data_IF_029602814811
#
_entry.id   IF_029602814811
#
_cell.length_a   1.000
_cell.length_b   1.000
_cell.length_c   1.000
_cell.angle_alpha   90.00
_cell.angle_beta   90.00
_cell.angle_gamma   90.00
#
_symmetry.space_group_name_H-M   'P 1'
#
loop_
_entity.id
_entity.type
_entity.pdbx_description
1 polymer ?
#
# COMPACT_ATOMS: atom_id res chain seq x y z
N UNK A 1 17.50 17.94 -6.41
CA UNK A 1 16.62 16.52 -6.87
C UNK A 1 17.59 14.98 -6.73
N UNK A 2 18.60 15.55 -7.35
CA UNK A 2 18.96 14.06 -6.84
C UNK A 2 19.31 13.38 -5.55
N UNK A 3 19.51 14.24 -4.12
CA UNK A 3 19.57 13.77 -3.21
C UNK A 3 17.70 13.34 -2.84
N UNK A 4 16.93 13.82 -3.33
CA UNK A 4 15.40 13.43 -2.97
C UNK A 4 15.43 12.23 -3.31
N UNK A 5 15.48 11.88 -5.14
CA UNK A 5 15.44 10.11 -5.55
C UNK A 5 15.86 9.41 -5.48
N UNK A 6 17.61 9.78 -4.04
CA UNK A 6 18.29 8.91 -3.41
C UNK A 6 17.39 8.63 -2.12
N UNK A 7 17.08 9.56 -1.17
CA UNK A 7 16.04 9.64 -0.01
C UNK A 7 14.68 8.81 -0.54
N UNK A 8 14.20 9.40 -1.52
CA UNK A 8 12.80 8.38 -1.81
C UNK A 8 12.59 6.81 -2.15
N UNK A 9 13.99 6.76 -2.96
CA UNK A 9 14.17 5.22 -3.24
C UNK A 9 14.53 4.12 -2.00
N UNK A 10 15.24 5.49 -0.48
CA UNK A 10 15.60 4.15 0.02
C UNK A 10 13.97 4.51 1.23
N UNK A 11 13.53 4.90 0.91
CA UNK A 11 11.90 5.07 2.01
C UNK A 11 11.25 3.96 1.39
N UNK A 12 11.39 3.83 -0.10
CA UNK A 12 10.67 2.61 -0.72
C UNK A 12 10.85 1.32 -0.34
N UNK A 13 12.98 1.44 -0.65
CA UNK A 13 13.09 -0.48 -0.14
C UNK A 13 13.03 -0.45 1.43
N UNK A 14 13.11 0.42 2.42
CA UNK A 14 13.09 0.24 3.56
C UNK A 14 11.24 -0.49 3.69
N UNK A 15 10.34 0.63 3.12
CA UNK A 15 9.13 0.12 3.65
C UNK A 15 8.24 -1.30 2.72
N UNK A 16 9.29 -1.61 1.74
CA UNK A 16 8.82 -2.77 0.84
C UNK A 16 9.57 -4.10 1.63
N UNK A 17 10.69 -3.81 1.96
CA UNK A 17 11.64 -4.93 2.59
C UNK A 17 11.88 -5.49 3.63
N UNK A 18 11.66 -4.21 4.50
CA UNK A 18 11.97 -4.08 5.74
C UNK A 18 11.36 -3.16 6.71
N UNK A 19 9.93 -3.23 6.93
CA UNK A 19 9.21 -2.06 7.49
C UNK A 19 9.29 -2.49 8.94
N UNK A 20 10.21 -1.70 9.52
CA UNK A 20 10.32 -1.58 10.98
C UNK A 20 11.04 -0.57 10.96
N UNK A 21 10.05 0.19 12.39
CA UNK A 21 9.27 0.53 12.97
C UNK A 21 7.80 0.86 11.27
N UNK A 22 7.44 -0.43 11.55
CA UNK A 22 5.85 -0.46 10.41
C UNK A 22 5.37 1.25 9.92
N UNK A 23 4.26 1.54 10.85
CA UNK A 23 3.98 2.55 10.89
C UNK A 23 4.60 3.66 10.57
N UNK A 24 6.01 3.89 10.43
CA UNK A 24 7.16 5.01 10.50
C UNK A 24 6.95 4.75 8.86
N UNK A 25 8.00 3.57 8.55
CA UNK A 25 8.61 3.57 7.37
C UNK A 25 7.41 3.45 5.98
N UNK A 26 6.04 3.12 6.53
CA UNK A 26 4.76 3.17 5.40
C UNK A 26 4.73 4.92 5.38
N UNK A 27 4.04 5.76 6.51
CA UNK A 27 3.83 6.95 6.57
C UNK A 27 5.19 7.84 5.60
N UNK A 28 6.68 7.30 6.25
CA UNK A 28 7.63 8.12 5.41
C UNK A 28 7.67 8.12 3.78
N UNK A 29 7.18 6.53 3.10
CA UNK A 29 6.89 6.35 1.86
C UNK A 29 5.79 7.90 1.32
N UNK A 30 4.61 7.12 2.21
CA UNK A 30 3.45 7.83 1.43
C UNK A 30 4.35 9.71 1.58
N UNK A 31 4.77 10.10 2.65
CA UNK A 31 5.14 11.80 2.45
C UNK A 31 6.08 11.58 1.30
N UNK A 32 7.15 10.75 1.19
CA UNK A 32 8.00 10.72 -0.24
C UNK A 32 7.37 10.98 -1.42
N UNK A 33 6.35 10.09 -1.75
CA UNK A 33 5.66 9.85 -2.81
C UNK A 33 4.35 11.10 -3.04
N UNK A 34 3.59 11.62 -2.21
CA UNK A 34 2.90 12.72 -1.87
C UNK A 34 4.13 14.57 -2.62
N UNK A 35 5.05 14.04 -1.93
CA UNK A 35 6.61 15.32 -2.06
C UNK A 35 6.90 15.28 -3.46
N UNK A 36 7.00 14.06 -4.06
CA UNK A 36 7.39 14.07 -5.17
C UNK A 36 6.03 14.47 -6.33
N UNK A 37 4.88 13.83 -6.19
CA UNK A 37 3.66 14.82 -7.17
C UNK A 37 3.73 16.47 -6.81
N UNK A 38 3.87 16.72 -5.16
CA UNK A 38 3.94 18.47 -4.88
C UNK A 38 4.96 18.89 -6.14
N UNK A 39 6.90 18.44 -5.74
CA UNK A 39 7.55 19.04 -6.56
C UNK A 39 7.30 18.94 -7.85
N UNK A 40 6.52 18.16 -8.70
CA UNK A 40 6.13 18.51 -9.82
C UNK A 40 5.19 19.73 -10.10
N UNK A 41 4.04 19.77 -9.34
CA UNK A 41 3.06 20.41 -9.32
C UNK A 41 4.00 22.13 -9.19
N UNK A 42 4.76 22.43 -8.42
CA UNK A 42 5.16 23.76 -8.27
C UNK A 42 6.28 24.12 -9.26
N UNK A 43 7.15 23.11 -9.44
CA UNK A 43 8.07 23.53 -10.18
C UNK A 43 8.38 22.99 -11.59
N UNK A 44 7.22 22.94 -12.47
CA UNK A 44 6.77 22.40 -13.20
C UNK A 44 7.47 22.87 -14.87
N UNK A 45 8.37 23.89 -14.71
CA UNK A 45 8.86 24.23 -15.20
C UNK A 45 10.39 23.46 -15.87
N UNK A 46 10.90 23.44 -14.66
CA UNK A 46 12.42 22.71 -14.22
C UNK A 46 12.76 21.55 -13.40
N UNK A 47 11.69 20.70 -13.63
CA UNK A 47 11.35 19.51 -12.84
C UNK A 47 10.72 18.61 -13.76
N UNK A 48 10.65 17.35 -13.94
CA UNK A 48 9.97 16.75 -15.02
C UNK A 48 9.61 15.63 -14.39
N UNK A 49 9.01 14.45 -14.70
CA UNK A 49 8.66 13.41 -14.18
C UNK A 49 9.50 12.33 -14.34
N UNK A 50 9.27 12.29 -16.07
CA UNK A 50 10.60 10.97 -16.31
C UNK A 50 11.09 11.99 -17.39
N UNK A 51 12.83 12.03 -17.38
CA UNK A 51 13.48 12.93 -18.41
C UNK A 51 14.63 11.81 -19.41
N UNK A 52 14.81 11.69 -20.31
CA UNK A 52 15.36 10.86 -20.60
C UNK A 52 17.18 11.39 -21.01
N UNK A 53 17.13 12.80 -21.70
CA UNK A 53 18.11 13.74 -22.16
C UNK A 53 18.90 14.11 -21.71
N UNK A 54 18.60 14.01 -19.96
CA UNK A 54 19.15 14.94 -18.86
C UNK A 54 19.19 16.31 -18.91
N UNK A 55 18.31 17.22 -19.77
CA UNK A 55 17.75 18.27 -19.61
C UNK A 55 17.26 19.16 -18.77
N UNK A 56 16.56 18.39 -17.66
CA UNK A 56 16.04 18.88 -16.67
C UNK A 56 16.24 17.45 -15.25
N UNK A 57 16.13 18.03 -14.01
CA UNK A 57 15.74 16.69 -12.93
C UNK A 57 14.53 16.21 -12.74
N UNK A 58 14.49 14.78 -12.84
CA UNK A 58 13.33 14.24 -12.74
C UNK A 58 13.24 13.68 -11.35
N UNK A 59 11.63 13.30 -10.57
CA UNK A 59 11.53 12.82 -9.86
C UNK A 59 10.51 11.60 -9.59
N UNK A 60 10.40 11.19 -10.86
CA UNK A 60 9.18 10.11 -11.25
C UNK A 60 9.62 8.88 -10.72
N UNK A 61 11.19 8.51 -10.30
CA UNK A 61 11.57 7.32 -9.98
C UNK A 61 11.21 6.75 -8.51
N UNK A 62 11.05 8.02 -7.30
CA UNK A 62 10.85 8.49 -6.46
C UNK A 62 9.15 8.40 -6.33
N UNK A 63 8.58 8.70 -6.52
CA UNK A 63 7.16 8.40 -7.11
C UNK A 63 6.63 6.81 -7.39
N UNK A 64 7.28 6.66 -8.37
CA UNK A 64 7.11 5.25 -8.96
C UNK A 64 7.17 4.30 -8.36
N UNK A 65 8.26 4.20 -7.13
CA UNK A 65 8.87 3.33 -6.00
C UNK A 65 8.24 3.16 -5.31
N UNK A 66 7.84 4.26 -4.57
CA UNK A 66 6.83 4.83 -2.94
C UNK A 66 5.80 4.49 -3.50
N UNK A 67 4.91 4.70 -5.13
CA UNK A 67 3.27 4.20 -5.03
C UNK A 67 3.62 2.59 -5.22
N UNK A 68 4.40 1.97 -5.69
CA UNK A 68 4.45 0.62 -5.82
C UNK A 68 4.70 0.21 -4.43
N UNK A 69 5.53 0.79 -3.74
CA UNK A 69 5.75 0.19 -1.98
C UNK A 69 4.78 0.13 -1.69
N UNK A 70 4.14 1.36 -1.17
CA UNK A 70 3.07 1.51 -0.14
C UNK A 70 1.69 0.90 -0.97
N UNK A 71 1.93 0.27 -2.16
CA UNK A 71 0.42 -0.06 -3.16
C UNK A 71 0.76 -2.06 -2.31
N UNK A 72 1.82 -2.42 -2.59
CA UNK A 72 2.19 -3.92 -2.26
C UNK A 72 1.97 -3.89 -0.58
N UNK A 73 2.49 -2.79 0.12
CA UNK A 73 2.61 -3.28 1.54
C UNK A 73 0.95 -3.24 2.29
N UNK A 74 -0.06 -2.34 1.75
CA UNK A 74 -1.35 -2.19 1.73
C UNK A 74 -1.86 -3.68 1.23
N UNK A 75 -1.71 -3.76 0.19
CA UNK A 75 -2.09 -5.12 -0.47
C UNK A 75 -2.01 -6.33 0.58
N UNK A 76 -0.65 -6.57 0.60
CA UNK A 76 -0.06 -7.71 1.85
C UNK A 76 -0.68 -7.64 3.04
N UNK A 77 -0.86 -6.21 3.93
CA UNK A 77 -0.71 -6.52 4.85
C UNK A 77 -2.11 -5.61 5.77
N UNK A 78 -2.80 -5.31 5.37
CA UNK A 78 -4.11 -4.44 5.31
C UNK A 78 -5.37 -5.36 5.70
N UNK A 79 -5.85 -6.42 5.36
CA UNK A 79 -6.42 -7.41 5.19
C UNK A 79 -7.89 -6.46 4.91
N UNK A 80 -8.08 -6.23 4.07
CA UNK A 80 -8.80 -4.75 3.80
C UNK A 80 -10.45 -5.19 3.28
N UNK A 81 -11.49 -5.13 3.76
CA UNK A 81 -12.75 -4.97 3.08
C UNK A 81 -13.23 -3.93 1.83
N UNK A 82 -12.77 -4.95 0.41
CA UNK A 82 -13.01 -3.40 -0.51
C UNK A 82 -14.63 -3.05 -0.85
N UNK A 83 -15.13 -2.12 0.27
CA UNK A 83 -16.53 -1.95 -0.17
C UNK A 83 -16.25 -0.98 -1.18
N UNK A 84 -17.94 -0.36 -1.52
CA UNK A 84 -18.00 0.80 -2.37
C UNK A 84 -17.52 2.18 -2.62
N UNK A 85 -17.45 2.31 -1.07
CA UNK A 85 -16.87 3.96 0.15
C UNK A 85 -14.91 3.49 -0.82
N UNK A 86 -14.55 2.64 -0.37
CA UNK A 86 -13.39 2.02 -0.97
C UNK A 86 -13.01 2.73 -2.49
N UNK A 87 -13.90 2.23 -3.60
CA UNK A 87 -13.60 2.43 -4.70
C UNK A 87 -13.89 3.69 -5.01
N UNK A 88 -14.87 4.77 -4.54
CA UNK A 88 -15.15 6.04 -4.21
C UNK A 88 -14.01 6.72 -4.07
N UNK A 89 -13.02 6.70 -2.63
CA UNK A 89 -11.74 6.96 -2.30
C UNK A 89 -11.02 7.01 -2.88
N UNK A 90 -10.86 6.11 -3.95
CA UNK A 90 -9.59 5.35 -5.16
C UNK A 90 -10.12 6.36 -5.99
N UNK A 91 -11.26 6.12 -6.55
CA UNK A 91 -11.37 7.05 -8.10
C UNK A 91 -10.97 8.36 -8.08
N UNK A 92 -11.83 9.23 -6.56
CA UNK A 92 -11.68 10.31 -6.32
C UNK A 92 -10.36 10.28 -6.30
N UNK A 93 -9.31 9.92 -5.58
CA UNK A 93 -7.58 10.12 -5.69
C UNK A 93 -6.86 10.09 -6.69
N UNK A 94 -7.78 8.73 -7.85
CA UNK A 94 -7.01 8.82 -9.10
C UNK A 94 -7.01 9.95 -10.19
N UNK A 95 -8.66 10.42 -9.97
CA UNK A 95 -8.61 11.43 -10.64
C UNK A 95 -7.99 12.95 -10.33
N UNK A 96 -7.61 12.92 -9.09
CA UNK A 96 -7.11 14.37 -8.75
C UNK A 96 -5.62 14.18 -9.27
N UNK A 97 -4.98 13.42 -9.05
CA UNK A 97 -3.48 13.09 -9.18
C UNK A 97 -3.99 13.00 -10.88
N UNK A 98 -4.57 12.22 -11.99
CA UNK A 98 -4.55 12.50 -13.14
C UNK A 98 -4.63 13.98 -13.68
N UNK A 99 -5.68 14.64 -13.54
CA UNK A 99 -6.09 15.80 -13.63
C UNK A 99 -4.71 17.37 -13.56
N UNK A 100 -4.32 16.63 -12.04
CA UNK A 100 -2.81 17.71 -11.41
C UNK A 100 -2.08 17.07 -12.61
N UNK A 101 -1.41 15.92 -13.04
CA UNK A 101 -0.59 15.63 -14.15
C UNK A 101 -0.79 16.10 -15.51
N UNK A 102 -2.24 16.19 -15.91
CA UNK A 102 -2.52 16.81 -17.17
C UNK A 102 -2.58 18.75 -17.28
N UNK A 103 -3.13 18.91 -16.19
CA UNK A 103 -2.84 20.19 -15.95
C UNK A 103 -1.92 21.01 -15.91
N UNK A 104 -0.60 20.26 -15.42
CA UNK A 104 0.97 20.74 -16.08
C UNK A 104 1.63 20.75 -16.82
N UNK A 105 0.96 19.88 -17.61
CA UNK A 105 1.70 19.82 -19.24
C UNK A 105 2.82 18.80 -18.95
N UNK A 106 2.80 18.09 -17.94
CA UNK A 106 3.99 16.82 -17.71
C UNK A 106 3.72 16.20 -18.26
N UNK A 107 2.39 15.68 -19.05
CA UNK A 107 2.36 14.40 -19.73
C UNK A 107 2.74 14.68 -21.12
N UNK A 108 4.30 14.78 -21.85
CA UNK A 108 4.01 14.59 -23.04
C UNK A 108 3.84 12.85 -23.86
N UNK A 109 2.53 12.63 -24.37
CA UNK A 109 1.60 11.68 -24.56
C UNK A 109 2.81 11.16 -25.66
N UNK A 110 4.11 12.03 -26.32
CA UNK A 110 4.88 11.00 -27.03
C UNK A 110 6.18 10.67 -26.48
N UNK A 111 6.13 10.61 -25.01
CA UNK A 111 6.91 10.00 -24.03
C UNK A 111 6.53 8.69 -23.82
N UNK A 112 6.71 7.65 -24.18
CA UNK A 112 5.86 6.41 -23.67
C UNK A 112 6.23 5.62 -22.61
N UNK A 113 7.37 6.08 -22.05
CA UNK A 113 8.56 5.16 -21.09
C UNK A 113 7.58 6.29 -19.69
N UNK A 114 7.48 7.46 -20.36
CA UNK A 114 7.09 8.56 -19.07
C UNK A 114 4.84 8.15 -18.62
N UNK A 115 4.22 7.90 -19.96
CA UNK A 115 3.33 7.49 -19.67
C UNK A 115 3.16 6.30 -19.26
N UNK A 116 3.88 4.95 -19.72
CA UNK A 116 3.63 3.56 -18.93
C UNK A 116 3.91 3.49 -16.91
N UNK A 117 4.48 4.46 -16.58
CA UNK A 117 4.67 4.51 -15.33
C UNK A 117 4.67 5.04 -14.60
N UNK A 118 3.46 6.65 -15.42
CA UNK A 118 2.78 7.16 -14.51
C UNK A 118 1.22 6.56 -14.33
N UNK A 119 0.56 5.58 -15.48
CA UNK A 119 -0.51 4.80 -15.52
C UNK A 119 -0.42 3.87 -14.33
N UNK A 120 0.93 3.49 -13.99
CA UNK A 120 1.23 2.43 -13.04
C UNK A 120 0.99 3.46 -11.88
N UNK A 121 1.71 4.23 -11.27
CA UNK A 121 2.17 4.65 -10.12
C UNK A 121 1.02 5.40 -9.22
N UNK A 122 0.44 6.25 -10.34
CA UNK A 122 -1.14 6.73 -10.16
C UNK A 122 -2.29 5.72 -9.00
N UNK A 123 -2.35 5.09 -9.98
CA UNK A 123 -3.52 3.90 -9.17
C UNK A 123 -2.87 3.26 -8.00
N UNK A 124 -1.30 2.64 -8.46
CA UNK A 124 -0.65 2.13 -7.11
C UNK A 124 -0.77 2.80 -6.07
N UNK A 125 0.06 4.31 -6.09
CA UNK A 125 -0.24 5.32 -5.31
C UNK A 125 -1.83 5.61 -4.46
N UNK A 126 -2.56 5.99 -5.25
CA UNK A 126 -4.04 6.19 -4.87
C UNK A 126 -4.19 4.60 -3.74
N UNK A 127 -4.44 3.75 -4.58
CA UNK A 127 -4.45 2.43 -3.54
C UNK A 127 -3.67 2.05 -2.15
N UNK A 128 -2.94 2.15 -2.10
CA UNK A 128 -1.75 2.21 -1.13
C UNK A 128 -2.20 2.76 -0.11
N UNK A 129 -2.27 4.77 -0.21
CA UNK A 129 -2.26 5.17 0.15
C UNK A 129 -4.49 5.10 0.95
N UNK A 130 -4.94 4.64 0.17
CA UNK A 130 -6.00 4.59 0.98
C UNK A 130 -6.39 3.27 1.91
N UNK A 131 -4.96 2.34 1.16
CA UNK A 131 -5.02 1.23 2.18
C UNK A 131 -4.49 1.44 3.56
N UNK A 132 -3.41 1.75 3.37
CA UNK A 132 -2.48 2.26 4.55
C UNK A 132 -2.54 2.91 5.24
N UNK A 133 -3.79 4.44 4.69
CA UNK A 133 -3.89 5.38 6.17
C UNK A 133 -4.90 5.04 6.80
N UNK A 134 -5.96 3.93 6.12
CA UNK A 134 -7.36 3.57 6.38
C UNK A 134 -7.03 2.30 7.80
N UNK A 135 -5.76 1.52 7.37
CA UNK A 135 -5.48 1.29 8.66
C UNK A 135 -4.87 1.35 9.40
N UNK A 136 -3.24 1.87 9.08
CA UNK A 136 -2.51 2.01 9.99
C UNK A 136 -2.70 3.18 11.51
N UNK A 137 -3.64 4.29 10.60
CA UNK A 137 -4.40 5.29 11.68
C UNK A 137 -5.87 4.92 12.30
N UNK A 138 -6.52 4.29 12.20
CA UNK A 138 -7.62 3.35 12.52
C UNK A 138 -7.67 3.24 14.27
N UNK A 139 -7.67 4.12 14.99
CA UNK A 139 -8.16 3.61 16.61
C UNK A 139 -9.36 3.46 17.07
N UNK A 140 -10.48 2.84 16.13
CA UNK A 140 -11.76 2.18 16.22
C UNK A 140 -11.41 1.25 17.07
N UNK A 141 -12.45 0.61 18.03
CA UNK A 141 -12.31 -0.75 18.66
C UNK A 141 -13.08 -1.59 17.89
N UNK A 142 -12.44 -2.36 18.20
CA UNK A 142 -12.41 -4.14 17.64
C UNK A 142 -13.96 -4.67 17.87
N UNK A 143 -14.77 -5.20 16.65
CA UNK A 143 -15.79 -5.91 17.00
C UNK A 143 -15.42 -7.45 17.17
N UNK A 144 -15.21 -8.22 17.83
CA UNK A 144 -14.88 -9.59 17.91
C UNK A 144 -15.61 -10.48 17.79
N UNK A 145 -15.30 -11.43 16.92
CA UNK A 145 -15.94 -12.74 16.38
C UNK A 145 -15.22 -13.92 16.16
N UNK A 146 -16.07 -15.04 17.02
CA UNK A 146 -15.04 -16.61 17.13
C UNK A 146 -15.17 -16.87 16.00
N UNK A 147 -13.84 -17.54 15.47
CA UNK A 147 -13.58 -18.11 14.48
C UNK A 147 -12.96 -19.62 15.06
N UNK A 148 -12.81 -20.22 13.57
CA UNK A 148 -11.51 -21.32 14.30
C UNK A 148 -10.97 -21.49 13.06
N UNK A 149 -9.38 -21.86 12.98
CA UNK A 149 -8.05 -22.18 12.46
C UNK A 149 -8.37 -23.14 11.29
N UNK A 150 -8.40 -23.09 10.13
CA UNK A 150 -8.89 -24.23 9.04
C UNK A 150 -7.42 -24.58 8.90
N UNK A 151 -6.49 -23.98 8.34
CA UNK A 151 -5.20 -24.26 7.56
C UNK A 151 -4.21 -23.36 7.83
N UNK A 152 -2.77 -23.28 7.71
CA UNK A 152 -1.91 -22.73 7.86
C UNK A 152 -0.79 -22.64 6.70
N UNK A 153 -0.60 -21.51 6.06
CA UNK A 153 -0.29 -21.48 4.97
C UNK A 153 1.32 -20.41 5.19
N UNK A 154 2.47 -21.05 4.34
CA UNK A 154 3.44 -20.09 4.74
C UNK A 154 3.94 -19.87 3.18
N UNK A 155 4.16 -18.44 2.49
CA UNK A 155 4.05 -18.34 1.06
C UNK A 155 5.33 -17.72 1.14
N UNK A 156 6.56 -18.70 0.73
CA UNK A 156 7.67 -18.74 0.27
C UNK A 156 8.26 -18.10 -1.25
N UNK A 157 8.75 -16.84 -1.34
CA UNK A 157 8.92 -16.64 -2.95
C UNK A 157 10.70 -16.53 -3.04
N UNK A 158 10.87 -17.78 -3.60
CA UNK A 158 12.52 -17.61 -4.34
C UNK A 158 13.52 -17.75 -3.53
N UNK A 159 14.53 -18.89 -3.63
CA UNK A 159 15.93 -19.09 -3.24
C UNK A 159 16.60 -17.48 -2.51
N UNK A 160 16.51 -16.91 -3.28
CA UNK A 160 17.64 -15.10 -2.92
C UNK A 160 17.26 -14.18 -2.18
N UNK A 161 15.67 -13.81 -2.03
CA UNK A 161 14.99 -13.24 -0.90
C UNK A 161 13.73 -13.09 -0.54
N UNK A 162 13.95 -13.74 0.41
CA UNK A 162 12.92 -14.72 1.45
C UNK A 162 11.87 -13.75 2.02
N UNK A 163 10.69 -13.45 1.30
CA UNK A 163 9.79 -12.45 1.75
C UNK A 163 8.53 -13.46 2.79
N UNK A 164 9.00 -14.03 3.52
CA UNK A 164 7.68 -14.84 4.44
C UNK A 164 6.25 -13.93 4.62
N UNK A 165 4.77 -14.39 3.75
CA UNK A 165 3.92 -14.02 4.37
C UNK A 165 3.18 -14.93 4.98
N UNK A 166 3.22 -15.02 6.18
CA UNK A 166 2.64 -15.87 7.18
C UNK A 166 0.78 -15.76 7.17
N UNK A 167 0.41 -16.91 6.63
CA UNK A 167 -0.98 -16.69 6.15
C UNK A 167 -1.76 -18.08 6.98
N UNK A 168 -2.68 -17.68 7.49
CA UNK A 168 -4.12 -18.54 8.65
C UNK A 168 -5.30 -18.47 7.56
N UNK A 169 -5.77 -19.75 7.28
CA UNK A 169 -7.22 -19.58 6.78
C UNK A 169 -8.29 -20.04 8.02
N UNK A 170 -9.14 -19.19 7.74
CA UNK A 170 -10.39 -18.93 9.26
C UNK A 170 -11.42 -19.47 8.69
N UNK A 171 -12.60 -20.21 9.26
CA UNK A 171 -14.04 -20.48 9.17
C UNK A 171 -14.63 -19.31 9.18
N UNK A 172 -16.02 -19.37 8.40
CA UNK A 172 -16.84 -18.33 8.24
C UNK A 172 -17.16 -17.57 9.82
N UNK A 173 -17.23 -16.27 9.69
CA UNK A 173 -17.14 -15.42 11.06
C UNK A 173 -17.91 -14.46 10.25
N UNK A 174 -19.20 -13.05 11.21
CA UNK A 174 -19.53 -12.67 11.08
C UNK A 174 -20.21 -12.76 10.03
N UNK A 175 -20.37 -11.64 8.85
CA UNK A 175 -20.78 -11.58 7.40
C UNK A 175 -20.27 -12.07 6.35
N UNK A 176 -19.03 -13.13 7.06
CA UNK A 176 -18.20 -13.29 6.20
C UNK A 176 -18.22 -14.84 5.50
N UNK A 177 -19.41 -15.43 4.97
CA UNK A 177 -20.32 -16.60 4.46
C UNK A 177 -18.82 -17.70 3.87
N UNK A 178 -17.73 -17.37 3.81
CA UNK A 178 -16.88 -18.38 3.00
C UNK A 178 -15.58 -18.04 4.12
N UNK A 179 -14.33 -19.25 3.96
CA UNK A 179 -13.17 -19.51 4.90
C UNK A 179 -12.13 -17.99 4.28
N UNK A 180 -11.72 -17.10 5.11
CA UNK A 180 -11.20 -16.08 4.62
C UNK A 180 -9.92 -16.52 5.22
N UNK A 181 -8.80 -16.19 4.17
CA UNK A 181 -7.49 -15.79 4.09
C UNK A 181 -6.54 -14.40 4.79
N UNK A 182 -6.42 -14.87 6.33
CA UNK A 182 -5.46 -13.70 7.35
C UNK A 182 -4.31 -13.78 6.99
N UNK A 183 -3.46 -12.26 6.41
CA UNK A 183 -2.32 -12.44 6.96
C UNK A 183 -1.85 -11.97 7.71
N UNK A 184 -1.03 -12.64 8.77
CA UNK A 184 -0.75 -12.65 10.39
C UNK A 184 0.93 -12.05 9.94
N UNK A 185 1.67 -11.81 11.55
CA UNK A 185 2.75 -12.13 11.91
C UNK A 185 3.33 -13.24 12.03
N UNK A 186 4.62 -13.20 12.23
CA UNK A 186 5.55 -14.47 12.33
C UNK A 186 5.04 -15.06 13.71
N UNK A 187 4.69 -14.55 14.90
CA UNK A 187 4.78 -14.39 16.25
C UNK A 187 3.23 -14.72 16.15
N UNK A 188 2.26 -14.33 15.83
CA UNK A 188 0.77 -14.90 15.38
C UNK A 188 0.57 -15.79 15.38
N UNK A 189 0.96 -16.29 14.18
CA UNK A 189 1.84 -17.59 12.99
C UNK A 189 1.97 -18.68 13.96
N UNK A 190 3.39 -18.44 15.13
CA UNK A 190 3.86 -19.61 15.54
C UNK A 190 3.24 -19.80 17.05
N UNK A 191 1.87 -18.60 17.38
CA UNK A 191 1.39 -19.02 18.63
C UNK A 191 -0.13 -20.10 18.31
N UNK A 192 -0.30 -19.92 17.23
CA UNK A 192 -1.73 -20.31 16.60
C UNK A 192 -1.67 -22.22 16.12
N UNK A 193 -2.89 -22.89 16.52
CA UNK A 193 -3.28 -24.34 15.85
C UNK A 193 -3.72 -24.62 15.03
N UNK A 194 -3.67 -25.24 13.82
CA UNK A 194 -5.30 -25.94 13.06
C UNK A 194 -6.17 -26.32 14.30
N UNK A 195 -7.45 -26.02 14.01
CA UNK A 195 -8.04 -26.57 14.66
C UNK A 195 -8.98 -25.40 16.25
N UNK A 196 -7.81 -24.52 16.08
CA UNK A 196 -7.93 -24.00 17.45
C UNK A 196 -9.23 -22.78 17.02
N UNK A 197 -9.28 -22.44 18.37
CA UNK A 197 -10.76 -21.57 18.59
C UNK A 197 -9.90 -19.87 18.44
N UNK A 198 -9.94 -19.25 17.66
CA UNK A 198 -9.56 -17.63 17.80
C UNK A 198 -10.38 -16.64 17.77
N UNK A 199 -10.22 -15.72 18.08
CA UNK A 199 -10.89 -14.34 17.43
C UNK A 199 -10.63 -13.51 16.62
N UNK A 200 -11.25 -13.18 15.17
CA UNK A 200 -11.13 -12.25 14.35
C UNK A 200 -11.62 -10.68 14.90
N UNK A 201 -10.94 -9.69 15.18
CA UNK A 201 -11.00 -8.50 15.02
C UNK A 201 -11.20 -7.74 13.90
N UNK A 202 -12.77 -6.95 13.97
CA UNK A 202 -13.33 -6.59 12.77
C UNK A 202 -13.15 -5.26 13.25
N UNK A 203 -12.28 -4.10 12.57
CA UNK A 203 -12.17 -2.62 12.97
C UNK A 203 -12.98 -1.80 11.11
N UNK A 204 -13.92 -0.45 11.62
CA UNK A 204 -13.76 0.23 10.93
C UNK A 204 -13.49 1.06 9.94
N UNK A 205 -12.15 1.08 10.28
CA UNK A 205 -10.94 2.10 9.16
C UNK A 205 -11.07 3.15 9.60
N UNK A 206 -9.82 4.21 9.36
CA UNK A 206 -10.36 5.86 9.56
C UNK A 206 -11.19 6.23 8.78
N UNK A 207 -11.04 5.63 7.13
CA UNK A 207 -12.04 6.40 6.43
C UNK A 207 -13.51 5.36 6.16
N UNK A 208 -13.86 4.36 7.35
CA UNK A 208 -15.05 3.61 7.29
C UNK A 208 -14.71 2.47 6.17
N UNK A 209 -13.93 2.13 5.70
CA UNK A 209 -13.26 1.15 5.50
C UNK A 209 -13.05 -0.02 6.22
N UNK A 210 -13.84 -0.68 6.25
CA UNK A 210 -13.67 -2.36 7.22
C UNK A 210 -12.64 -3.06 7.04
N UNK A 211 -11.74 -3.14 7.98
CA UNK A 211 -10.82 -4.11 7.68
C UNK A 211 -10.19 -5.23 8.93
N UNK A 212 -9.88 -6.47 8.91
CA UNK A 212 -9.88 -7.36 10.05
C UNK A 212 -8.31 -7.77 10.36
N UNK A 213 -8.30 -8.22 11.28
CA UNK A 213 -7.06 -8.93 12.01
C UNK A 213 -7.22 -10.37 13.07
N UNK A 214 -6.20 -11.10 13.23
CA UNK A 214 -6.52 -12.24 14.10
C UNK A 214 -5.94 -11.47 15.06
N UNK A 215 -6.66 -11.39 16.80
CA UNK A 215 -6.84 -11.05 17.60
C UNK A 215 -6.63 -12.78 18.13
N UNK A 216 -4.99 -12.42 18.99
CA UNK A 216 -4.76 -13.33 20.07
C UNK A 216 -4.39 -12.72 21.76
#
# INVERSE_FOLDING_TARGET
>A
MQSYNILGVLSALWALFYPSPFKLSITISIIFGLAGFIILIIFNKDVGFIVTDGSRPSVGITISLNSLSISLTGFICSNTIYTSIFWIYFTITCIILTLSMIFINHVSFKNITSLFFLLISIPSYSFGLITNINYLYDNSNPTLYTTSIINKEIYTSGEKIRINVDQVVVSPWGNMNGNSVVAVSEDSYNQVSENERVFIGLKHGLLGISWYYLEL
#
